data_IF_967852284561
#
_entry.id   IF_967852284561
#
_cell.length_a   1.000
_cell.length_b   1.000
_cell.length_c   1.000
_cell.angle_alpha   90.00
_cell.angle_beta   90.00
_cell.angle_gamma   90.00
#
_symmetry.space_group_name_H-M   'P 1'
#
loop_
_entity.id
_entity.type
_entity.pdbx_description
1 polymer ?
#
# COMPACT_ATOMS: atom_id res chain seq x y z
N UNK A 1 83.53 -12.50 -24.96
CA UNK A 1 82.88 -13.18 -23.67
C UNK A 1 81.54 -12.97 -22.49
N UNK A 2 80.75 -13.04 -22.39
CA UNK A 2 79.70 -13.16 -21.60
C UNK A 2 78.20 -12.43 -22.53
N UNK A 3 77.65 -13.60 -22.73
CA UNK A 3 76.26 -13.61 -23.22
C UNK A 3 75.11 -12.34 -22.16
N UNK A 4 73.68 -12.30 -22.84
CA UNK A 4 72.83 -11.76 -21.87
C UNK A 4 71.85 -12.29 -22.86
N UNK A 5 70.72 -13.25 -22.07
CA UNK A 5 69.88 -14.01 -22.73
C UNK A 5 68.79 -13.01 -22.96
N UNK A 6 67.54 -12.52 -23.06
CA UNK A 6 65.84 -11.81 -22.90
C UNK A 6 65.60 -12.36 -22.09
N UNK A 7 65.03 -11.80 -21.09
CA UNK A 7 63.84 -12.03 -20.03
C UNK A 7 62.76 -11.45 -20.24
N UNK A 8 62.13 -13.09 -20.22
CA UNK A 8 60.57 -13.25 -20.65
C UNK A 8 59.54 -12.99 -19.09
N UNK A 9 58.90 -11.66 -19.04
CA UNK A 9 57.74 -11.06 -18.45
C UNK A 9 57.25 -12.40 -18.05
N UNK A 10 57.00 -12.59 -16.67
CA UNK A 10 55.83 -13.28 -15.75
C UNK A 10 55.12 -12.46 -15.33
N UNK A 11 53.37 -12.47 -15.68
CA UNK A 11 52.41 -11.78 -15.35
C UNK A 11 52.58 -12.15 -14.03
N UNK A 12 51.81 -11.78 -12.93
CA UNK A 12 51.40 -11.90 -11.63
C UNK A 12 50.04 -12.74 -11.88
N UNK A 13 49.93 -13.53 -10.60
CA UNK A 13 48.46 -14.62 -10.96
C UNK A 13 47.43 -13.17 -10.08
N UNK A 14 46.51 -13.54 -10.85
CA UNK A 14 45.31 -12.79 -10.43
C UNK A 14 44.74 -12.72 -8.95
N UNK A 15 44.26 -11.45 -8.99
CA UNK A 15 43.87 -11.50 -7.50
C UNK A 15 42.73 -11.93 -7.39
N UNK A 16 42.35 -13.11 -6.25
CA UNK A 16 41.03 -13.57 -6.08
C UNK A 16 39.94 -12.76 -6.00
N UNK A 17 38.97 -13.35 -6.79
CA UNK A 17 37.67 -12.21 -6.88
C UNK A 17 37.14 -12.44 -5.81
N UNK A 18 37.25 -11.15 -5.17
CA UNK A 18 36.01 -10.98 -4.10
C UNK A 18 34.55 -11.17 -4.08
N UNK A 19 34.73 -12.32 -3.85
CA UNK A 19 33.39 -12.95 -3.68
C UNK A 19 32.49 -12.22 -2.74
N UNK A 20 31.71 -11.02 -3.47
CA UNK A 20 30.57 -10.31 -2.55
C UNK A 20 29.35 -11.67 -2.37
N UNK A 21 29.78 -11.83 -0.75
CA UNK A 21 28.68 -12.66 -0.21
C UNK A 21 27.46 -11.87 -0.31
N UNK A 22 26.38 -12.61 -0.67
CA UNK A 22 25.11 -11.84 -0.67
C UNK A 22 24.85 -11.25 0.59
N UNK A 23 24.89 -10.02 1.05
CA UNK A 23 24.38 -9.59 2.01
C UNK A 23 22.87 -9.97 2.20
N UNK A 24 22.20 -10.69 2.94
CA UNK A 24 21.17 -11.36 3.05
C UNK A 24 19.98 -9.78 2.50
N UNK A 25 19.12 -10.56 1.68
CA UNK A 25 18.63 -9.58 0.85
C UNK A 25 17.30 -9.29 1.87
N UNK A 26 17.69 -7.95 2.47
CA UNK A 26 16.78 -7.18 3.56
C UNK A 26 15.40 -8.06 3.16
N UNK A 27 14.40 -9.05 4.20
CA UNK A 27 13.28 -9.27 3.86
C UNK A 27 12.12 -7.59 3.62
N UNK A 28 12.03 -7.94 2.03
CA UNK A 28 11.01 -6.52 1.55
C UNK A 28 9.88 -6.20 2.34
N UNK A 29 9.21 -7.59 3.04
CA UNK A 29 8.16 -6.84 3.89
C UNK A 29 8.80 -6.35 5.28
N UNK A 30 9.60 -6.50 5.90
CA UNK A 30 10.19 -6.10 7.16
C UNK A 30 10.61 -4.25 6.41
N UNK A 31 11.28 -4.20 5.61
CA UNK A 31 11.76 -2.86 5.44
C UNK A 31 10.85 -2.36 4.78
N UNK A 32 9.57 -2.61 4.35
CA UNK A 32 8.36 -1.54 3.75
C UNK A 32 7.43 -1.47 5.26
N UNK A 33 7.49 -2.30 5.84
CA UNK A 33 6.67 -1.81 7.13
C UNK A 33 7.86 -0.65 7.99
N UNK A 34 8.52 -0.87 8.40
CA UNK A 34 9.65 -0.16 8.79
C UNK A 34 9.70 1.22 8.32
N UNK A 35 9.87 1.23 7.29
CA UNK A 35 9.58 2.80 6.13
C UNK A 35 8.13 3.22 6.05
N UNK A 36 7.32 2.76 6.20
CA UNK A 36 5.68 2.98 6.38
C UNK A 36 5.12 3.55 7.33
N UNK A 37 5.90 2.90 9.36
CA UNK A 37 6.10 3.13 10.25
C UNK A 37 6.65 4.73 10.26
N UNK A 38 8.06 4.86 9.58
CA UNK A 38 8.77 5.91 9.46
C UNK A 38 8.06 7.41 9.26
N UNK A 39 7.40 6.74 7.80
CA UNK A 39 6.33 7.84 6.71
C UNK A 39 5.14 8.44 8.08
N UNK A 40 4.92 7.62 9.29
CA UNK A 40 3.37 8.18 9.98
C UNK A 40 2.12 7.10 9.71
N UNK A 41 2.24 6.32 9.07
CA UNK A 41 1.19 5.03 9.03
C UNK A 41 1.25 4.28 10.53
N UNK A 42 -0.06 4.21 11.02
CA UNK A 42 0.09 3.30 12.53
C UNK A 42 -0.32 1.86 12.16
N UNK A 43 -0.87 1.67 10.82
CA UNK A 43 -0.91 0.14 10.51
C UNK A 43 -0.07 -0.63 9.02
N UNK A 44 0.20 -1.60 9.05
CA UNK A 44 0.64 -2.05 7.61
C UNK A 44 0.28 -3.75 7.52
N UNK A 45 -0.11 -4.13 6.46
CA UNK A 45 -0.61 -5.22 6.18
C UNK A 45 -0.54 -5.53 5.24
N UNK A 46 0.02 -6.81 4.89
CA UNK A 46 -0.01 -7.58 3.64
C UNK A 46 -0.75 -8.55 3.26
N UNK A 47 -1.23 -8.73 1.64
CA UNK A 47 -1.90 -9.47 1.32
C UNK A 47 -1.81 -9.73 -0.36
N UNK A 48 -2.16 -10.97 -0.61
CA UNK A 48 -2.12 -11.15 -2.58
C UNK A 48 -3.44 -9.82 -3.27
N UNK A 49 -3.12 -9.20 -4.25
CA UNK A 49 -3.78 -8.98 -5.00
C UNK A 49 -5.37 -9.66 -5.74
N UNK A 50 -5.94 -10.05 -4.43
CA UNK A 50 -7.29 -10.82 -5.10
C UNK A 50 -7.82 -10.68 -3.60
N UNK A 51 -9.49 -10.31 -3.80
CA UNK A 51 -10.46 -10.27 -3.14
C UNK A 51 -10.82 -11.61 -2.40
N UNK A 52 -11.37 -11.66 -1.39
CA UNK A 52 -11.94 -12.84 -0.75
C UNK A 52 -13.46 -13.43 -1.56
N UNK A 53 -13.63 -14.51 -1.64
CA UNK A 53 -15.01 -14.80 -2.67
C UNK A 53 -16.09 -13.93 -2.26
N UNK A 54 -16.44 -13.47 -1.02
CA UNK A 54 -17.79 -13.05 -0.58
C UNK A 54 -17.68 -11.65 -1.50
N UNK A 55 -16.67 -11.03 -1.32
CA UNK A 55 -16.77 -9.60 -1.84
C UNK A 55 -17.55 -9.47 -3.23
N UNK A 56 -16.95 -10.12 -3.93
CA UNK A 56 -17.65 -9.82 -5.19
C UNK A 56 -19.04 -9.90 -5.07
N UNK A 57 -19.59 -10.96 -4.63
CA UNK A 57 -20.78 -11.78 -4.55
C UNK A 57 -21.79 -10.27 -4.12
N UNK A 58 -21.10 -10.21 -3.06
CA UNK A 58 -21.85 -8.59 -1.73
C UNK A 58 -22.27 -7.50 -2.63
N UNK A 59 -21.06 -7.11 -3.39
CA UNK A 59 -20.98 -5.56 -4.31
C UNK A 59 -22.01 -6.05 -5.49
N UNK A 60 -22.12 -7.18 -5.89
CA UNK A 60 -23.38 -7.50 -6.99
C UNK A 60 -24.76 -7.43 -6.19
N UNK A 61 -24.43 -7.88 -4.91
CA UNK A 61 -26.23 -8.10 -4.55
C UNK A 61 -26.51 -6.45 -4.09
N UNK A 62 -25.42 -6.05 -3.76
CA UNK A 62 -25.59 -4.44 -3.59
C UNK A 62 -26.10 -3.97 -4.61
N UNK A 63 -25.70 -3.39 -5.42
CA UNK A 63 -25.38 -3.21 -6.67
C UNK A 63 -27.32 -3.26 -7.50
N UNK A 64 -27.49 -4.59 -7.44
CA UNK A 64 -28.94 -5.37 -8.00
C UNK A 64 -29.81 -4.58 -6.68
N UNK A 65 -29.46 -4.69 -5.76
CA UNK A 65 -30.78 -4.27 -4.81
C UNK A 65 -31.01 -2.87 -4.79
N UNK A 66 -30.23 -2.01 -5.92
CA UNK A 66 -30.22 -0.62 -5.88
C UNK A 66 -29.91 0.29 -4.52
N UNK A 67 -28.66 -0.67 -3.82
CA UNK A 67 -28.07 -0.14 -2.72
C UNK A 67 -27.58 1.58 -2.64
N UNK A 68 -27.12 1.54 -3.84
CA UNK A 68 -25.56 2.52 -3.98
C UNK A 68 -26.59 4.15 -4.44
N UNK A 69 -27.59 4.19 -4.31
CA UNK A 69 -28.52 5.14 -4.51
C UNK A 69 -27.71 6.17 -5.70
N UNK A 70 -27.76 6.98 -5.75
CA UNK A 70 -27.26 8.33 -6.76
C UNK A 70 -25.71 8.14 -7.07
N UNK A 71 -24.84 6.87 -6.38
CA UNK A 71 -23.68 7.04 -6.44
C UNK A 71 -23.61 5.93 -7.87
N UNK A 72 -23.66 6.30 -9.10
CA UNK A 72 -23.60 5.93 -10.16
C UNK A 72 -22.15 5.21 -10.33
N UNK A 73 -20.86 6.04 -9.93
CA UNK A 73 -19.31 5.78 -10.14
C UNK A 73 -19.68 4.69 -9.22
N UNK A 74 -20.27 3.80 -8.65
CA UNK A 74 -20.17 2.81 -7.96
C UNK A 74 -20.47 1.58 -8.70
N UNK A 75 -21.44 1.94 -10.43
CA UNK A 75 -22.14 1.09 -10.90
C UNK A 75 -21.21 0.66 -12.23
N UNK A 76 -20.52 2.05 -12.55
CA UNK A 76 -19.76 1.77 -13.61
C UNK A 76 -18.46 1.17 -13.39
N UNK A 77 -17.74 0.98 -12.88
CA UNK A 77 -16.88 -0.19 -12.90
C UNK A 77 -16.24 -0.88 -11.65
N UNK A 78 -17.74 -1.62 -11.74
CA UNK A 78 -17.81 -2.80 -10.94
C UNK A 78 -16.82 -3.72 -11.26
N UNK A 79 -16.46 -4.42 -12.32
CA UNK A 79 -15.47 -5.21 -12.19
C UNK A 79 -13.79 -4.65 -11.64
N UNK A 80 -14.03 -3.59 -12.10
CA UNK A 80 -12.27 -3.21 -11.62
C UNK A 80 -12.50 -3.01 -9.88
N UNK A 81 -13.35 -2.90 -9.39
CA UNK A 81 -14.14 -2.87 -7.67
C UNK A 81 -13.49 -4.49 -7.72
N UNK A 82 -14.57 -5.34 -8.09
CA UNK A 82 -14.38 -6.81 -8.12
C UNK A 82 -13.27 -7.56 -8.22
N UNK A 83 -12.13 -6.82 -8.80
CA UNK A 83 -11.00 -7.93 -9.01
C UNK A 83 -9.80 -6.38 -9.00
N UNK A 84 -8.98 -6.33 -8.09
CA UNK A 84 -7.72 -5.24 -8.50
C UNK A 84 -6.73 -5.78 -9.67
N UNK A 85 -6.79 -6.92 -9.97
CA UNK A 85 -6.09 -7.50 -11.16
C UNK A 85 -6.63 -6.83 -12.72
N UNK A 86 -7.83 -6.57 -12.46
CA UNK A 86 -8.74 -6.56 -13.59
C UNK A 86 -8.59 -4.68 -13.73
N UNK A 87 -8.46 -4.02 -12.61
CA UNK A 87 -7.48 -2.65 -13.01
C UNK A 87 -5.81 -2.51 -13.05
N UNK A 88 -4.95 -3.59 -12.64
CA UNK A 88 -3.72 -3.80 -13.12
C UNK A 88 -3.32 -5.36 -13.37
N UNK A 89 -3.35 -5.86 -14.35
CA UNK A 89 -3.45 -7.53 -14.64
C UNK A 89 -1.46 -8.07 -13.58
N UNK A 90 -0.69 -7.24 -13.58
CA UNK A 90 0.34 -7.56 -13.12
C UNK A 90 0.58 -7.53 -11.49
N UNK A 91 -0.49 -6.88 -11.07
CA UNK A 91 -0.69 -7.05 -9.63
C UNK A 91 -0.26 -8.04 -9.11
N UNK A 92 0.48 -8.56 -7.99
CA UNK A 92 0.71 -9.72 -7.08
C UNK A 92 0.30 -9.67 -5.94
N UNK A 93 0.66 -8.45 -5.29
CA UNK A 93 0.72 -8.24 -3.79
C UNK A 93 -0.27 -6.78 -3.29
N UNK A 94 -0.98 -6.50 -2.02
CA UNK A 94 -1.16 -5.44 -2.11
C UNK A 94 -0.53 -4.69 -0.23
N UNK A 95 -0.41 -3.65 -0.35
CA UNK A 95 0.19 -3.15 0.94
C UNK A 95 -0.85 -2.29 1.86
N UNK A 96 -1.38 -2.65 2.56
CA UNK A 96 -2.74 -2.15 2.63
C UNK A 96 -2.49 -0.93 4.38
N UNK A 97 -2.44 0.21 4.22
CA UNK A 97 -2.05 1.19 5.28
C UNK A 97 -3.03 1.84 6.28
N UNK A 98 -2.91 1.68 7.49
CA UNK A 98 -3.77 2.46 8.31
C UNK A 98 -3.35 3.81 9.00
N UNK A 99 -4.06 4.68 8.93
CA UNK A 99 -3.97 5.98 9.62
C UNK A 99 -5.26 6.66 10.58
N UNK A 100 -4.64 6.42 11.96
CA UNK A 100 -5.88 6.66 12.86
C UNK A 100 -5.92 8.60 12.64
N UNK A 101 -7.20 8.58 12.60
CA UNK A 101 -7.68 10.33 12.45
C UNK A 101 -8.46 10.59 13.54
N UNK A 102 -8.35 9.62 15.04
CA UNK A 102 -8.95 9.53 16.30
C UNK A 102 -8.54 10.90 16.98
N UNK A 103 -9.49 12.21 16.80
CA UNK A 103 -9.27 13.41 17.94
C UNK A 103 -8.51 13.51 19.23
N UNK A 104 -8.04 14.06 19.63
CA UNK A 104 -7.06 14.61 20.52
C UNK A 104 -8.47 14.42 22.08
N UNK A 105 -9.24 15.21 21.40
CA UNK A 105 -10.89 15.17 22.68
C UNK A 105 -11.43 14.33 22.32
N UNK A 106 -12.81 14.75 23.06
CA UNK A 106 -14.33 13.39 22.89
C UNK A 106 -14.67 13.92 21.72
N UNK A 107 -14.72 13.23 20.37
CA UNK A 107 -15.67 13.56 19.07
C UNK A 107 -16.97 13.66 19.24
N UNK A 108 -17.79 13.45 20.83
CA UNK A 108 -18.90 13.36 20.56
C UNK A 108 -19.28 14.68 21.70
N UNK A 109 -18.28 15.16 22.54
CA UNK A 109 -18.72 16.04 22.98
C UNK A 109 -19.88 17.21 22.58
N UNK A 110 -19.74 17.49 21.00
CA UNK A 110 -20.92 18.64 20.03
C UNK A 110 -22.34 18.11 20.07
N UNK A 111 -22.53 16.55 20.77
CA UNK A 111 -23.75 16.53 20.35
C UNK A 111 -24.55 16.71 21.44
N UNK A 112 -24.01 17.48 23.24
CA UNK A 112 -24.30 18.45 23.68
C UNK A 112 -24.71 19.71 23.85
N UNK A 113 -24.40 20.23 22.03
CA UNK A 113 -24.14 21.73 21.99
C UNK A 113 -25.56 22.00 20.55
N UNK A 114 -26.96 22.55 21.62
CA UNK A 114 -28.24 22.75 20.56
C UNK A 114 -27.89 23.62 19.64
N UNK A 115 -26.84 24.42 19.48
CA UNK A 115 -26.58 25.48 18.80
C UNK A 115 -25.77 24.84 17.75
N UNK A 116 -25.38 23.74 18.09
CA UNK A 116 -24.06 23.50 17.04
C UNK A 116 -23.87 22.11 16.22
N UNK A 117 -23.85 22.00 15.25
CA UNK A 117 -23.64 20.44 14.21
C UNK A 117 -22.31 20.01 14.30
N UNK A 118 -23.05 18.38 14.77
CA UNK A 118 -22.00 17.85 14.53
C UNK A 118 -21.57 17.40 13.48
N UNK A 119 -20.05 17.45 13.27
CA UNK A 119 -18.76 17.15 11.72
C UNK A 119 -18.57 16.25 12.14
N UNK A 120 -18.27 14.84 11.06
CA UNK A 120 -17.22 14.05 11.04
C UNK A 120 -16.01 13.87 11.32
N UNK A 121 -15.25 13.10 12.07
CA UNK A 121 -14.19 13.78 12.75
C UNK A 121 -13.41 13.72 10.88
N UNK A 122 -13.41 12.74 10.29
CA UNK A 122 -12.78 12.63 9.38
C UNK A 122 -12.77 14.05 7.90
N UNK A 123 -13.61 14.83 8.33
CA UNK A 123 -14.14 16.03 7.67
C UNK A 123 -13.71 17.44 8.55
N UNK A 124 -13.14 16.96 9.89
CA UNK A 124 -12.71 18.30 10.30
C UNK A 124 -11.37 19.63 10.16
N UNK A 125 -10.70 18.42 9.61
CA UNK A 125 -9.34 18.98 9.15
C UNK A 125 -8.61 18.98 7.80
N UNK A 126 -7.44 19.50 7.31
CA UNK A 126 -6.89 19.07 5.76
C UNK A 126 -7.44 17.61 5.24
N UNK A 127 -8.33 18.28 3.91
CA UNK A 127 -8.75 16.93 3.14
C UNK A 127 -7.28 15.80 3.09
N UNK A 128 -7.97 14.52 3.65
CA UNK A 128 -7.32 13.29 4.00
C UNK A 128 -6.81 12.75 2.60
N UNK A 129 -7.18 12.99 1.50
CA UNK A 129 -6.79 12.46 0.18
C UNK A 129 -5.52 13.05 0.28
N UNK A 130 -4.97 14.21 0.15
CA UNK A 130 -3.88 15.36 0.21
C UNK A 130 -2.58 14.53 1.74
N UNK A 131 -3.23 14.62 2.33
CA UNK A 131 -2.07 13.71 3.58
C UNK A 131 -2.17 12.52 2.46
N UNK A 132 -2.66 11.72 2.91
CA UNK A 132 -2.57 9.95 2.73
C UNK A 132 -1.95 9.66 1.21
N UNK A 133 -1.83 10.69 0.19
CA UNK A 133 -1.30 10.70 -1.14
C UNK A 133 -0.17 11.10 -0.83
N UNK A 134 0.34 11.92 0.30
CA UNK A 134 2.00 12.26 -0.14
C UNK A 134 2.26 11.21 0.67
N UNK A 135 2.24 11.00 2.09
CA UNK A 135 2.37 9.67 2.56
C UNK A 135 3.08 8.63 1.10
N UNK A 136 1.92 8.07 1.01
CA UNK A 136 1.25 6.67 0.08
C UNK A 136 3.21 6.68 -1.22
N UNK A 137 3.11 7.69 -1.33
CA UNK A 137 3.61 8.93 -2.77
C UNK A 137 5.45 8.47 -1.83
N UNK A 138 5.52 9.01 -0.99
CA UNK A 138 6.88 9.03 -0.39
C UNK A 138 7.30 7.46 -0.16
N UNK A 139 6.31 6.70 0.05
CA UNK A 139 6.85 4.86 0.79
C UNK A 139 6.96 4.30 -0.57
N UNK A 140 5.68 4.87 -1.67
CA UNK A 140 6.31 4.44 -2.69
C UNK A 140 7.79 4.55 -3.94
N UNK A 141 8.30 5.62 -3.48
CA UNK A 141 9.36 6.57 -4.04
C UNK A 141 10.57 5.32 -3.40
N UNK A 142 10.18 5.33 -2.09
CA UNK A 142 11.34 3.81 -1.43
C UNK A 142 11.44 2.81 -1.81
N UNK A 143 10.21 2.02 -2.19
CA UNK A 143 9.88 0.58 -3.09
C UNK A 143 10.19 0.98 -4.23
N UNK A 144 10.26 1.71 -4.93
CA UNK A 144 10.71 1.76 -6.37
C UNK A 144 11.86 2.02 -6.27
N UNK A 145 12.76 2.70 -5.58
CA UNK A 145 14.29 2.64 -5.03
C UNK A 145 14.94 1.63 -4.75
N UNK A 146 13.95 0.83 -4.08
CA UNK A 146 14.85 -0.92 -3.71
C UNK A 146 14.87 -1.98 -4.45
N UNK A 147 13.10 -1.61 -4.58
CA UNK A 147 12.67 -2.90 -5.26
C UNK A 147 12.39 -3.32 -6.72
N UNK A 148 11.90 -2.18 -7.26
CA UNK A 148 11.64 -2.34 -8.61
C UNK A 148 10.28 -1.04 -8.97
N UNK A 149 10.28 -0.45 -10.10
CA UNK A 149 9.34 0.48 -10.04
C UNK A 149 7.48 0.28 -10.33
N UNK A 150 7.49 -1.08 -10.12
CA UNK A 150 6.03 -1.34 -10.21
C UNK A 150 5.55 -1.48 -8.53
N UNK A 151 4.89 -0.23 -8.59
CA UNK A 151 4.07 0.20 -7.70
C UNK A 151 3.22 1.12 -8.08
N UNK A 152 1.60 0.97 -7.67
CA UNK A 152 0.56 1.29 -7.52
C UNK A 152 0.00 2.15 -6.56
N UNK A 153 -0.11 3.66 -6.03
CA UNK A 153 -0.85 3.94 -5.10
C UNK A 153 -2.40 4.26 -5.65
N UNK A 154 -3.03 3.69 -4.14
CA UNK A 154 -4.84 4.34 -4.39
C UNK A 154 -5.28 4.93 -2.79
N UNK A 155 -5.76 5.81 -3.13
CA UNK A 155 -6.69 6.28 -1.79
C UNK A 155 -8.29 6.83 -2.14
N UNK A 156 -9.45 5.86 -1.44
CA UNK A 156 -10.78 6.43 -1.97
C UNK A 156 -11.26 6.47 -3.23
N UNK A 157 -10.73 7.47 -4.26
CA UNK A 157 -10.71 7.93 -5.32
C UNK A 157 -10.92 6.68 -6.19
N UNK A 158 -10.29 5.40 -6.45
CA UNK A 158 -9.81 4.48 -6.98
C UNK A 158 -11.05 3.30 -7.17
N UNK A 159 -11.61 2.53 -7.78
CA UNK A 159 -12.10 1.12 -7.96
C UNK A 159 -11.70 0.52 -7.81
N UNK A 160 -11.06 0.39 -6.28
CA UNK A 160 -10.92 -0.94 -5.13
C UNK A 160 -11.50 -0.66 -4.27
N UNK A 161 -11.48 -1.97 -3.85
CA UNK A 161 -12.00 -2.38 -2.66
C UNK A 161 -11.07 -2.32 -1.15
N UNK A 162 -10.94 -1.23 -0.31
CA UNK A 162 -9.93 -1.27 0.55
C UNK A 162 -10.30 -1.91 1.22
N UNK A 163 -11.53 -1.72 2.12
CA UNK A 163 -12.31 -2.04 3.44
C UNK A 163 -12.13 -4.00 3.28
N UNK A 164 -12.32 -4.54 1.95
CA UNK A 164 -11.82 -6.32 1.97
C UNK A 164 -10.53 -6.53 2.00
N UNK A 165 -9.66 -5.71 1.01
CA UNK A 165 -8.36 -5.44 1.11
C UNK A 165 -7.59 -5.64 2.40
N UNK A 166 -7.97 -4.33 3.35
CA UNK A 166 -7.36 -4.16 4.47
C UNK A 166 -7.52 -5.21 5.17
N UNK A 167 -8.77 -5.71 5.49
CA UNK A 167 -8.67 -7.18 6.28
C UNK A 167 -8.16 -8.23 5.90
N UNK A 168 -8.14 -8.58 4.20
CA UNK A 168 -7.23 -9.34 4.37
C UNK A 168 -5.93 -9.28 4.54
N UNK A 169 -5.20 -8.26 4.10
CA UNK A 169 -4.01 -7.84 4.90
C UNK A 169 -3.73 -8.06 6.73
N UNK A 170 -4.42 -8.13 7.21
CA UNK A 170 -5.03 -8.65 8.86
C UNK A 170 -4.67 -7.09 9.50
N UNK A 171 -5.31 -5.77 8.68
CA UNK A 171 -5.36 -4.99 9.59
C UNK A 171 -6.98 -4.32 10.37
N UNK A 172 -7.80 -5.51 10.47
CA UNK A 172 -8.81 -5.52 11.11
C UNK A 172 -9.86 -6.52 10.64
N UNK A 173 -11.11 -5.95 10.45
CA UNK A 173 -12.39 -6.85 10.24
C UNK A 173 -14.08 -5.52 9.84
N UNK A 174 -14.24 -6.11 8.63
CA UNK A 174 -15.42 -5.28 8.43
C UNK A 174 -16.77 -5.77 9.87
N UNK A 175 -17.11 -4.60 9.89
CA UNK A 175 -18.13 -5.37 10.82
C UNK A 175 -19.59 -4.95 10.30
N UNK A 176 -20.90 -4.71 11.30
CA UNK A 176 -21.97 -4.88 10.81
C UNK A 176 -22.12 -3.09 10.33
N UNK A 177 -21.35 -2.23 10.61
CA UNK A 177 -21.91 -0.67 10.81
C UNK A 177 -21.39 -0.34 9.13
N UNK A 178 -21.33 -1.25 7.86
CA UNK A 178 -21.13 -0.84 6.76
C UNK A 178 -20.44 -2.30 5.64
#
# INVERSE_FOLDING_TARGET
MCSGKPAHRLRPPGSPHRTCRPTVAADPKAAIRDRALAVGFDAVGFCDAALGPNARVRLADFLAAGQHGDMGWLADRTEQRADPRALWPEARSVIALGLSYAPEDDPLAVLDQPDRGGISVYARNRDYHDVVKGMLKTLAQFVVSRFGPDVKVFVDTAPVMEKPLAMRAGLGWQGKHT
#
